data_IF_148186716347
#
_entry.id   IF_148186716347
#
_cell.length_a   1.000
_cell.length_b   1.000
_cell.length_c   1.000
_cell.angle_alpha   90.00
_cell.angle_beta   90.00
_cell.angle_gamma   90.00
#
_symmetry.space_group_name_H-M   'P 1'
#
loop_
_entity.id
_entity.type
_entity.pdbx_description
1 polymer ?
#
# COMPACT_ATOMS: atom_id res chain seq x y z
N UNK A 1 56.66 41.48 -27.73
CA UNK A 1 57.08 41.13 -29.06
C UNK A 1 55.93 40.34 -29.90
N UNK A 2 56.10 41.01 -30.97
CA UNK A 2 55.39 40.54 -31.98
C UNK A 2 53.89 39.17 -31.81
N UNK A 3 52.99 39.29 -32.21
CA UNK A 3 51.59 39.52 -33.46
C UNK A 3 51.82 38.75 -34.67
N UNK A 4 51.21 38.00 -34.91
CA UNK A 4 50.05 37.78 -36.10
C UNK A 4 49.16 37.66 -36.20
N UNK A 5 47.73 37.34 -36.47
CA UNK A 5 46.81 36.96 -37.44
C UNK A 5 47.01 36.98 -38.66
N UNK A 6 46.29 36.84 -39.53
CA UNK A 6 44.89 36.26 -39.77
C UNK A 6 45.52 35.02 -40.93
N UNK A 7 43.76 34.63 -41.30
CA UNK A 7 43.29 34.29 -42.59
C UNK A 7 41.92 34.00 -42.57
N UNK A 8 41.21 34.86 -43.23
CA UNK A 8 39.56 34.55 -43.75
C UNK A 8 39.69 33.27 -45.08
N UNK A 9 38.47 32.44 -44.70
CA UNK A 9 37.67 31.56 -45.98
C UNK A 9 36.51 31.15 -45.68
N UNK A 10 35.50 32.12 -45.91
CA UNK A 10 34.65 32.56 -47.19
C UNK A 10 33.90 31.15 -47.51
N UNK A 11 32.36 31.72 -47.08
CA UNK A 11 31.34 31.28 -47.66
C UNK A 11 31.07 29.95 -48.00
N UNK A 12 30.31 29.21 -47.91
CA UNK A 12 28.62 28.71 -48.92
C UNK A 12 27.46 28.36 -48.31
N UNK A 13 26.36 29.54 -48.81
CA UNK A 13 25.30 29.59 -48.22
C UNK A 13 24.60 28.67 -49.28
N UNK A 14 24.04 27.14 -48.61
CA UNK A 14 22.93 26.55 -49.42
C UNK A 14 21.78 26.28 -48.75
N UNK A 15 20.64 27.17 -48.77
CA UNK A 15 19.24 27.61 -48.44
C UNK A 15 18.97 25.95 -49.04
N UNK A 16 18.55 24.86 -47.84
CA UNK A 16 17.11 24.20 -48.04
C UNK A 16 15.73 24.04 -47.22
N UNK A 17 14.77 24.10 -48.02
CA UNK A 17 13.47 24.75 -48.08
C UNK A 17 12.48 23.82 -46.58
N UNK A 18 12.09 24.34 -45.79
CA UNK A 18 11.07 24.02 -45.01
C UNK A 18 9.93 23.23 -45.95
N UNK A 19 9.73 21.90 -45.65
CA UNK A 19 8.46 21.35 -46.17
C UNK A 19 7.35 21.14 -44.95
N UNK A 20 6.79 22.02 -45.19
CA UNK A 20 5.54 22.00 -43.73
C UNK A 20 4.86 21.05 -44.69
N UNK A 21 4.78 19.73 -44.67
CA UNK A 21 3.82 18.78 -44.52
C UNK A 21 2.89 18.38 -43.46
N UNK A 22 1.19 19.68 -43.70
CA UNK A 22 0.33 19.46 -43.81
C UNK A 22 -0.58 17.76 -44.14
N UNK A 23 -0.48 16.80 -43.03
CA UNK A 23 -0.81 15.71 -43.08
C UNK A 23 -2.12 16.08 -42.99
N UNK A 24 -3.13 16.45 -44.54
CA UNK A 24 -4.82 16.21 -43.80
C UNK A 24 -4.68 14.62 -44.26
N UNK A 25 -5.60 13.87 -43.23
CA UNK A 25 -6.14 12.48 -43.46
C UNK A 25 -7.06 13.05 -44.44
N UNK A 26 -7.27 12.22 -45.58
CA UNK A 26 -7.95 11.90 -46.21
C UNK A 26 -8.77 10.59 -46.07
N UNK A 27 -9.88 10.90 -45.38
CA UNK A 27 -11.10 9.83 -46.04
C UNK A 27 -11.10 9.26 -47.09
N UNK A 28 -10.40 8.20 -47.06
CA UNK A 28 -10.65 7.75 -48.47
C UNK A 28 -12.86 7.29 -48.14
N UNK A 29 -13.52 7.71 -48.86
CA UNK A 29 -15.04 7.01 -48.83
C UNK A 29 -14.80 5.48 -50.06
N UNK A 30 -14.59 5.09 -48.12
CA UNK A 30 -14.82 3.68 -48.37
C UNK A 30 -16.40 3.00 -48.60
N UNK A 31 -16.66 2.92 -49.76
CA UNK A 31 -18.13 2.67 -49.78
C UNK A 31 -18.77 1.69 -48.96
N UNK A 32 -19.96 2.55 -47.91
CA UNK A 32 -20.17 1.30 -47.03
C UNK A 32 -21.15 0.23 -47.79
N UNK A 33 -20.69 -0.72 -47.49
CA UNK A 33 -21.05 -2.06 -48.33
C UNK A 33 -22.28 -2.25 -47.42
N UNK A 34 -23.69 -2.39 -47.62
CA UNK A 34 -25.03 -2.64 -47.07
C UNK A 34 -24.55 -3.96 -46.86
N UNK A 35 -24.92 -4.15 -45.16
CA UNK A 35 -24.85 -5.18 -44.02
C UNK A 35 -25.75 -6.31 -44.54
N UNK A 36 -25.33 -7.12 -45.66
CA UNK A 36 -26.67 -8.03 -45.95
C UNK A 36 -26.23 -9.58 -45.34
N UNK A 37 -25.76 -9.43 -44.23
CA UNK A 37 -25.67 -10.66 -43.47
C UNK A 37 -26.35 -10.50 -42.08
N UNK A 38 -27.89 -11.01 -41.87
CA UNK A 38 -28.35 -11.14 -40.15
C UNK A 38 -27.36 -11.68 -39.85
N UNK A 39 -26.75 -11.27 -38.11
CA UNK A 39 -26.23 -12.53 -37.24
C UNK A 39 -26.61 -13.55 -36.96
N UNK A 40 -25.86 -14.40 -37.46
CA UNK A 40 -26.62 -16.06 -37.08
C UNK A 40 -26.05 -15.83 -35.19
N UNK A 41 -27.31 -15.94 -34.37
CA UNK A 41 -27.08 -15.84 -33.16
C UNK A 41 -26.59 -17.51 -33.54
N UNK A 42 -25.52 -17.22 -32.60
CA UNK A 42 -24.85 -18.59 -32.34
C UNK A 42 -25.42 -19.07 -30.37
N UNK A 43 -25.21 -19.70 -30.57
CA UNK A 43 -25.96 -20.24 -28.57
C UNK A 43 -25.47 -18.99 -27.98
N UNK A 44 -26.63 -18.36 -27.18
CA UNK A 44 -25.90 -17.34 -26.37
C UNK A 44 -25.48 -17.76 -25.47
N UNK A 45 -24.82 -16.90 -24.88
CA UNK A 45 -23.79 -16.94 -23.54
C UNK A 45 -25.09 -17.19 -22.86
N UNK A 46 -24.53 -18.72 -22.05
CA UNK A 46 -24.93 -19.51 -20.83
C UNK A 46 -24.92 -18.38 -20.08
N UNK A 47 -26.40 -17.84 -19.59
CA UNK A 47 -26.37 -17.09 -18.40
C UNK A 47 -26.12 -17.39 -17.55
N UNK A 48 -25.20 -17.33 -16.84
CA UNK A 48 -24.52 -17.71 -15.35
C UNK A 48 -25.39 -17.08 -14.51
N UNK A 49 -26.24 -17.38 -13.74
CA UNK A 49 -26.54 -16.64 -12.79
C UNK A 49 -26.50 -15.84 -12.00
N UNK A 50 -26.54 -14.36 -11.62
CA UNK A 50 -25.91 -13.32 -11.22
C UNK A 50 -26.20 -14.07 -9.65
N UNK A 51 -24.45 -13.70 -9.33
CA UNK A 51 -24.50 -13.94 -7.50
C UNK A 51 -24.91 -13.56 -6.90
N UNK A 52 -25.73 -14.69 -6.18
CA UNK A 52 -26.36 -14.30 -4.91
C UNK A 52 -26.10 -12.68 -4.82
N UNK A 53 -27.15 -11.75 -4.26
CA UNK A 53 -27.05 -10.57 -3.28
C UNK A 53 -26.11 -11.06 -2.03
N UNK A 54 -25.95 -10.12 -1.96
CA UNK A 54 -24.50 -10.42 -0.71
C UNK A 54 -25.79 -10.56 0.46
N UNK A 55 -25.18 -11.19 1.50
CA UNK A 55 -26.30 -12.04 2.84
C UNK A 55 -26.42 -10.32 3.24
N UNK A 56 -27.48 -9.99 4.09
CA UNK A 56 -27.28 -8.63 4.75
C UNK A 56 -26.51 -9.30 5.89
N UNK A 57 -25.67 -8.14 6.63
CA UNK A 57 -24.82 -8.02 7.83
C UNK A 57 -25.45 -9.16 8.55
N UNK A 58 -25.06 -9.48 9.47
CA UNK A 58 -25.24 -10.26 10.46
C UNK A 58 -26.22 -9.32 11.83
N UNK A 59 -27.13 -9.02 12.09
CA UNK A 59 -27.69 -8.20 13.09
C UNK A 59 -26.52 -8.37 14.43
N UNK A 60 -25.72 -6.89 14.65
CA UNK A 60 -24.42 -6.87 15.25
C UNK A 60 -25.25 -7.03 17.39
N UNK A 61 -24.86 -8.46 17.64
CA UNK A 61 -25.57 -8.93 19.03
C UNK A 61 -25.62 -7.77 20.06
N UNK A 62 -26.32 -7.15 20.45
CA UNK A 62 -26.78 -6.70 21.44
C UNK A 62 -26.48 -7.05 23.03
N UNK A 63 -25.80 -8.19 23.09
CA UNK A 63 -25.20 -8.58 24.16
C UNK A 63 -23.49 -8.46 24.29
N UNK A 64 -22.89 -7.38 23.50
CA UNK A 64 -21.46 -7.51 24.22
C UNK A 64 -20.92 -6.49 24.96
N UNK A 65 -21.51 -5.13 25.38
CA UNK A 65 -21.51 -4.35 26.37
C UNK A 65 -21.02 -5.44 27.70
N UNK A 66 -19.77 -4.91 28.04
CA UNK A 66 -19.31 -5.56 29.57
C UNK A 66 -18.76 -4.44 30.12
N UNK A 67 -19.05 -4.36 31.69
CA UNK A 67 -18.36 -2.71 32.36
C UNK A 67 -17.24 -2.83 32.04
N UNK A 68 -16.54 -1.52 32.05
CA UNK A 68 -15.14 -1.02 31.47
C UNK A 68 -14.54 -1.76 30.36
N UNK A 69 -15.50 -1.96 29.12
CA UNK A 69 -15.93 -2.27 27.71
C UNK A 69 -15.71 -1.45 27.46
N UNK A 70 -15.12 -1.16 25.95
CA UNK A 70 -15.80 0.18 25.23
C UNK A 70 -16.10 -0.16 23.93
N UNK A 71 -15.57 -1.49 23.52
CA UNK A 71 -16.46 -2.61 22.59
C UNK A 71 -16.19 -3.57 22.64
N UNK A 72 -17.27 -4.32 22.31
CA UNK A 72 -17.34 -6.13 22.08
C UNK A 72 -17.60 -6.42 21.03
N UNK A 73 -17.64 -7.80 20.77
CA UNK A 73 -17.74 -8.30 19.52
C UNK A 73 -16.94 -8.19 18.35
N UNK A 74 -15.72 -7.49 18.28
CA UNK A 74 -14.64 -7.23 17.50
C UNK A 74 -14.40 -8.89 16.74
N UNK A 75 -13.93 -9.29 15.49
CA UNK A 75 -13.34 -9.95 15.65
C UNK A 75 -11.48 -10.40 15.49
N UNK A 76 -10.51 -10.85 15.41
CA UNK A 76 -9.09 -10.95 16.44
C UNK A 76 -8.59 -9.63 15.45
N UNK A 77 -8.54 -9.13 17.55
CA UNK A 77 -8.24 -7.56 16.95
C UNK A 77 -6.67 -7.56 16.89
N UNK A 78 -5.69 -6.81 16.36
CA UNK A 78 -4.36 -6.80 16.15
C UNK A 78 -3.98 -4.89 16.55
N UNK A 79 -4.48 -3.96 15.93
CA UNK A 79 -3.89 -2.55 15.91
C UNK A 79 -4.88 -1.73 16.25
N UNK A 80 -4.31 -0.66 17.64
CA UNK A 80 -5.37 0.52 18.04
C UNK A 80 -4.89 1.63 18.00
N UNK A 81 -5.41 2.51 17.56
CA UNK A 81 -5.42 3.85 18.09
C UNK A 81 -6.38 4.43 18.70
N UNK A 82 -5.91 5.64 19.41
CA UNK A 82 -7.01 6.14 20.57
C UNK A 82 -7.19 7.39 19.29
N UNK A 83 -8.62 7.87 19.66
CA UNK A 83 -9.04 8.96 19.15
C UNK A 83 -8.40 10.23 19.69
N UNK A 84 -8.40 11.49 19.16
CA UNK A 84 -7.62 12.53 20.44
C UNK A 84 -9.09 12.72 21.50
N UNK A 85 -9.93 12.63 21.48
CA UNK A 85 -11.09 12.92 22.51
C UNK A 85 -11.43 11.76 23.49
N UNK A 86 -10.16 10.82 23.20
CA UNK A 86 -10.18 9.95 24.22
C UNK A 86 -11.17 8.81 24.23
N UNK A 87 -12.49 8.91 23.37
CA UNK A 87 -13.84 8.34 23.61
C UNK A 87 -14.08 7.52 21.95
N UNK A 88 -12.94 7.65 21.32
CA UNK A 88 -13.16 7.12 19.99
C UNK A 88 -11.96 6.19 19.72
N UNK A 89 -11.84 5.37 19.07
CA UNK A 89 -10.71 4.46 18.69
C UNK A 89 -10.74 3.70 17.48
N UNK A 90 -9.53 3.46 16.06
CA UNK A 90 -9.62 2.77 15.18
C UNK A 90 -8.94 1.85 15.93
N UNK A 91 -9.91 0.44 15.37
CA UNK A 91 -9.18 -1.44 15.64
C UNK A 91 -9.11 -1.79 14.42
N UNK A 92 -7.92 -2.54 14.35
CA UNK A 92 -7.70 -3.52 13.63
C UNK A 92 -7.95 -4.87 13.61
N UNK A 93 -8.72 -5.15 12.69
CA UNK A 93 -9.24 -6.84 12.84
C UNK A 93 -7.80 -7.54 11.81
N UNK A 94 -7.34 -8.52 12.64
CA UNK A 94 -6.26 -9.01 12.01
C UNK A 94 -6.52 -9.64 10.80
N UNK A 95 -7.92 -10.90 10.78
CA UNK A 95 -8.29 -11.45 9.87
C UNK A 95 -8.94 -10.89 8.68
N UNK A 96 -10.04 -10.14 9.16
CA UNK A 96 -10.86 -9.28 8.00
C UNK A 96 -10.10 -8.35 7.35
N UNK A 97 -8.48 -7.50 7.69
CA UNK A 97 -8.29 -6.64 7.23
C UNK A 97 -8.88 -5.65 7.50
N UNK A 98 -10.35 -5.54 8.41
CA UNK A 98 -10.88 -4.49 8.40
C UNK A 98 -10.59 -3.44 9.45
N UNK A 99 -10.93 -2.05 9.68
CA UNK A 99 -9.92 -0.92 10.29
C UNK A 99 -12.10 -0.11 11.03
N UNK A 100 -12.04 -0.59 12.14
CA UNK A 100 -13.03 -0.35 12.33
C UNK A 100 -13.06 1.28 13.77
N UNK A 101 -13.97 2.15 13.33
CA UNK A 101 -13.68 3.24 14.14
C UNK A 101 -15.04 2.71 15.53
N UNK A 102 -14.35 3.27 16.50
CA UNK A 102 -15.39 2.10 17.70
C UNK A 102 -15.64 3.18 19.11
N UNK A 103 -16.53 3.31 19.94
CA UNK A 103 -16.91 3.80 21.02
C UNK A 103 -17.65 3.04 21.58
N UNK A 104 -17.43 3.65 22.63
CA UNK A 104 -18.57 3.34 24.29
C UNK A 104 -20.07 3.32 23.63
N UNK A 105 -20.63 4.56 22.84
CA UNK A 105 -21.89 4.79 22.60
C UNK A 105 -22.51 4.30 21.30
N UNK A 106 -21.93 3.80 20.72
CA UNK A 106 -21.79 3.35 19.34
C UNK A 106 -21.69 2.21 18.53
N UNK A 107 -22.46 1.37 17.69
CA UNK A 107 -22.05 0.58 17.09
C UNK A 107 -20.52 1.22 16.18
N UNK A 108 -19.79 -0.35 15.86
CA UNK A 108 -18.50 0.07 15.18
C UNK A 108 -19.08 -0.16 13.70
N UNK A 109 -18.21 0.91 13.39
CA UNK A 109 -18.11 1.63 12.21
C UNK A 109 -16.71 1.42 11.07
N UNK A 110 -17.03 0.40 9.88
CA UNK A 110 -16.12 0.46 9.28
C UNK A 110 -15.32 1.32 8.31
N UNK A 111 -14.21 1.79 8.96
CA UNK A 111 -13.46 2.73 8.00
C UNK A 111 -13.35 2.58 6.56
N UNK A 112 -12.42 1.57 6.50
CA UNK A 112 -11.84 0.80 5.53
C UNK A 112 -11.61 -1.00 5.56
N UNK A 113 -11.65 -1.08 4.65
CA UNK A 113 -11.12 -2.83 4.51
C UNK A 113 -9.64 -3.14 3.92
N UNK A 114 -8.66 -3.88 4.65
CA UNK A 114 -7.44 -4.00 3.46
C UNK A 114 -6.99 -5.13 3.26
N UNK A 115 -6.85 -5.47 1.71
CA UNK A 115 -6.66 -6.72 1.33
C UNK A 115 -5.73 -7.80 2.01
N UNK A 116 -6.19 -8.39 2.72
CA UNK A 116 -4.74 -9.03 3.62
C UNK A 116 -4.91 -11.16 3.24
N UNK A 117 -3.86 -11.42 3.59
CA UNK A 117 -3.56 -13.22 3.60
C UNK A 117 -3.28 -13.58 5.36
N UNK A 118 -4.67 -13.76 5.97
CA UNK A 118 -4.62 -14.64 7.16
C UNK A 118 -4.06 -15.88 7.81
N UNK A 119 -3.65 -16.30 6.22
CA UNK A 119 -2.93 -17.68 7.05
C UNK A 119 -1.41 -17.68 7.57
N UNK A 120 -1.98 -18.34 8.08
CA UNK A 120 -0.71 -18.59 9.79
C UNK A 120 -1.52 -17.80 11.07
N UNK A 121 0.07 -17.21 11.20
CA UNK A 121 -0.30 -15.82 12.20
C UNK A 121 -0.84 -14.58 11.72
N UNK A 122 -0.30 -14.54 10.19
CA UNK A 122 -0.51 -13.49 9.12
C UNK A 122 -2.09 -12.55 9.33
N UNK A 123 -1.84 -11.69 8.62
CA UNK A 123 -3.24 -10.70 8.51
C UNK A 123 -2.84 -9.09 8.32
N UNK A 124 -3.80 -8.43 8.45
CA UNK A 124 -3.37 -7.05 9.28
C UNK A 124 -2.95 -6.91 10.57
N UNK A 125 -1.76 -6.71 10.40
CA UNK A 125 -1.29 -6.99 12.08
C UNK A 125 -0.94 -5.56 12.69
N UNK A 126 -0.96 -4.52 12.10
CA UNK A 126 -0.85 -3.25 12.98
C UNK A 126 -1.48 -2.20 12.25
N UNK A 127 -1.81 -0.59 12.66
CA UNK A 127 -2.07 0.44 11.94
C UNK A 127 -1.53 1.52 12.97
N UNK A 128 -0.80 2.72 12.53
CA UNK A 128 -0.60 3.53 12.97
C UNK A 128 -0.92 4.94 12.09
N UNK A 129 -1.22 5.80 12.55
CA UNK A 129 -1.59 7.77 12.08
C UNK A 129 -0.69 8.18 11.07
N UNK A 130 -0.38 8.18 10.12
CA UNK A 130 0.44 9.40 10.08
C UNK A 130 0.74 10.74 11.17
N UNK A 131 1.86 11.28 11.74
CA UNK A 131 2.04 12.49 12.31
C UNK A 131 0.93 13.87 12.27
N UNK A 132 1.18 13.34 10.60
CA UNK A 132 0.34 14.91 10.10
C UNK A 132 -1.24 14.71 9.46
N UNK A 133 -2.02 13.39 10.44
CA UNK A 133 -3.22 12.80 10.12
C UNK A 133 -4.08 14.13 9.36
N UNK A 134 -4.33 15.00 10.73
CA UNK A 134 -4.89 16.10 10.08
C UNK A 134 -5.22 17.02 8.69
N UNK A 135 -3.74 17.03 8.38
CA UNK A 135 -3.38 17.31 7.12
C UNK A 135 -3.48 16.26 5.53
N UNK A 136 -2.77 14.96 5.90
CA UNK A 136 -2.63 14.11 4.40
C UNK A 136 -3.49 13.29 4.95
N UNK A 137 -4.25 12.56 5.72
CA UNK A 137 -5.04 11.64 5.90
C UNK A 137 -4.84 10.42 5.92
N UNK A 138 -3.26 9.81 5.80
CA UNK A 138 -2.41 8.85 5.82
C UNK A 138 -2.81 8.17 6.99
N UNK A 139 -3.02 6.91 6.66
CA UNK A 139 -2.53 5.85 7.67
C UNK A 139 -1.77 5.12 7.36
N UNK A 140 -0.79 4.35 8.14
CA UNK A 140 -0.19 3.04 7.53
C UNK A 140 -0.38 1.50 8.53
N UNK A 141 -0.35 0.97 7.12
CA UNK A 141 -0.49 -0.50 8.48
C UNK A 141 0.49 -1.50 7.97
N UNK A 142 1.04 -2.55 8.73
CA UNK A 142 1.52 -4.03 8.86
C UNK A 142 0.38 -4.75 7.96
N UNK A 143 0.88 -5.36 7.29
CA UNK A 143 0.31 -6.28 6.44
C UNK A 143 0.68 -7.42 6.11
N UNK A 144 0.08 -8.88 6.15
CA UNK A 144 0.52 -10.33 5.44
C UNK A 144 -0.09 -10.38 3.61
N UNK A 145 0.93 -10.00 3.05
CA UNK A 145 0.09 -10.74 1.69
C UNK A 145 0.37 -12.32 1.59
N UNK A 146 -0.24 -12.98 0.60
CA UNK A 146 0.34 -14.30 -0.02
C UNK A 146 1.91 -14.37 0.00
N UNK A 147 2.61 -13.56 -0.34
CA UNK A 147 3.81 -13.51 -0.82
C UNK A 147 5.02 -13.29 0.41
N UNK A 148 4.55 -12.28 1.26
CA UNK A 148 5.50 -11.25 2.06
C UNK A 148 4.48 -10.82 3.14
N UNK A 149 5.57 -10.44 3.66
CA UNK A 149 4.60 -9.15 4.90
C UNK A 149 5.39 -8.04 4.17
N UNK A 150 4.29 -6.97 4.61
CA UNK A 150 4.90 -5.65 3.75
C UNK A 150 4.29 -4.53 4.72
N UNK A 151 4.55 -3.23 4.90
CA UNK A 151 3.99 -1.71 5.32
C UNK A 151 3.56 -1.18 4.25
N UNK A 152 2.33 -1.19 4.19
CA UNK A 152 1.69 -0.37 3.12
C UNK A 152 0.92 1.44 3.71
N UNK A 153 0.84 2.30 2.59
CA UNK A 153 -0.07 3.60 3.08
C UNK A 153 -1.43 3.73 2.35
N UNK A 154 -1.98 4.07 3.34
CA UNK A 154 -3.43 3.85 2.90
C UNK A 154 -4.40 5.53 2.85
N UNK A 155 -4.58 6.00 2.25
CA UNK A 155 -5.39 7.40 2.01
C UNK A 155 -7.10 7.00 2.21
N UNK A 156 -7.40 7.95 2.89
CA UNK A 156 -9.22 7.94 2.58
C UNK A 156 -9.62 7.94 1.32
N UNK A 157 -10.12 6.92 0.77
CA UNK A 157 -10.78 6.65 -0.74
C UNK A 157 -9.55 6.01 -1.62
N UNK A 158 -8.26 5.96 -1.35
CA UNK A 158 -7.64 5.96 -2.45
C UNK A 158 -7.12 4.63 -2.23
N UNK A 159 -6.27 3.70 -3.14
CA UNK A 159 -6.04 2.40 -3.18
C UNK A 159 -4.84 2.17 -1.99
N UNK A 160 -4.34 1.20 -1.60
CA UNK A 160 -3.13 1.33 -0.82
C UNK A 160 -2.27 1.30 -1.88
N UNK A 161 -0.97 1.65 -1.00
CA UNK A 161 0.28 2.08 -1.23
C UNK A 161 1.72 1.20 -1.00
N UNK A 162 2.57 0.29 -1.55
CA UNK A 162 3.41 -0.23 -0.69
C UNK A 162 4.51 0.95 -0.41
N UNK A 163 5.09 0.65 1.00
CA UNK A 163 5.78 1.40 1.36
C UNK A 163 7.04 0.64 1.46
N UNK A 164 7.21 -0.74 2.37
CA UNK A 164 8.00 -1.41 2.26
C UNK A 164 7.54 -2.76 2.30
N UNK A 165 8.07 -3.66 1.20
CA UNK A 165 8.13 -4.93 0.56
C UNK A 165 9.18 -5.69 1.29
N UNK A 166 8.85 -7.47 0.68
CA UNK A 166 10.02 -8.30 1.04
C UNK A 166 9.98 -8.31 2.44
N UNK A 167 9.43 -8.17 3.61
CA UNK A 167 9.76 -8.99 4.89
C UNK A 167 8.73 -10.46 4.67
N UNK A 168 10.00 -11.37 5.24
CA UNK A 168 9.68 -12.74 5.03
C UNK A 168 8.22 -13.13 5.36
N UNK A 169 7.65 -13.64 4.75
CA UNK A 169 6.32 -14.61 5.59
C UNK A 169 6.77 -15.79 5.71
N UNK A 170 6.28 -16.39 6.87
CA UNK A 170 6.16 -17.83 7.42
C UNK A 170 5.05 -18.37 7.53
N UNK A 171 4.88 -19.56 8.01
CA UNK A 171 3.42 -20.49 9.06
C UNK A 171 3.22 -19.92 9.90
N UNK A 172 4.31 -18.89 10.74
CA UNK A 172 4.23 -18.16 11.97
C UNK A 172 5.13 -17.34 12.08
N UNK A 173 4.96 -16.68 12.90
CA UNK A 173 6.15 -15.42 13.06
C UNK A 173 6.40 -14.26 12.12
N UNK A 174 4.75 -14.29 12.30
CA UNK A 174 4.36 -12.94 10.75
C UNK A 174 3.91 -11.32 12.04
N UNK A 175 4.43 -11.44 12.75
CA UNK A 175 4.36 -10.49 13.76
C UNK A 175 4.65 -9.49 13.10
N UNK A 176 4.06 -8.00 13.59
CA UNK A 176 4.66 -6.66 12.80
C UNK A 176 4.31 -5.16 13.97
N UNK A 177 5.12 -4.56 13.92
CA UNK A 177 4.07 -3.26 14.78
C UNK A 177 4.86 -2.35 13.95
N UNK A 178 4.39 -0.76 14.20
CA UNK A 178 4.33 0.58 13.82
C UNK A 178 4.53 1.48 14.58
N UNK A 179 5.44 2.29 14.68
CA UNK A 179 5.52 3.60 15.87
C UNK A 179 5.90 4.44 14.92
N UNK A 180 5.60 5.83 14.68
CA UNK A 180 6.51 7.30 13.93
C UNK A 180 7.20 7.50 15.88
N UNK A 181 8.48 7.69 15.17
CA UNK A 181 9.15 8.26 15.94
C UNK A 181 9.52 10.15 16.32
N UNK A 182 9.28 10.04 14.79
CA UNK A 182 8.75 11.69 14.09
C UNK A 182 8.33 11.67 13.28
N UNK A 183 7.78 13.11 13.04
CA UNK A 183 6.72 13.26 11.77
C UNK A 183 7.60 13.05 10.39
N UNK A 184 8.83 12.10 10.46
CA UNK A 184 9.23 12.41 9.27
C UNK A 184 10.31 10.95 9.03
N UNK A 185 9.67 9.74 10.44
CA UNK A 185 10.85 8.84 10.63
C UNK A 185 9.53 7.64 11.66
N UNK A 186 9.56 6.67 10.28
CA UNK A 186 8.81 5.19 10.59
C UNK A 186 9.29 4.13 11.16
N UNK A 187 9.13 3.53 12.07
CA UNK A 187 10.03 2.52 12.82
C UNK A 187 9.05 1.12 12.58
N UNK A 188 9.46 0.62 12.19
CA UNK A 188 8.87 -1.07 11.88
C UNK A 188 9.98 -2.39 12.38
N UNK A 189 8.92 -2.63 13.80
CA UNK A 189 9.34 -4.23 14.14
C UNK A 189 8.94 -5.27 13.52
N UNK A 190 9.90 -5.95 13.00
CA UNK A 190 9.21 -7.57 12.17
C UNK A 190 9.54 -8.67 12.93
N UNK A 191 8.24 -9.60 12.54
CA UNK A 191 9.17 -10.73 13.32
C UNK A 191 9.75 -12.46 12.43
N UNK A 192 10.01 -13.10 12.65
CA UNK A 192 11.34 -13.75 12.46
C UNK A 192 10.56 -14.73 11.04
N UNK A 193 9.37 -14.90 11.04
CA UNK A 193 8.76 -15.68 9.85
C UNK A 193 8.74 -17.23 10.68
N UNK A 194 9.33 -17.57 11.51
CA UNK A 194 9.20 -18.94 12.23
C UNK A 194 10.82 -19.25 11.77
N UNK A 195 11.46 -18.63 11.34
CA UNK A 195 12.97 -19.10 10.99
C UNK A 195 13.92 -18.08 11.70
N UNK A 196 14.36 -18.37 12.76
CA UNK A 196 15.41 -17.81 13.68
C UNK A 196 16.58 -17.49 12.54
N UNK A 197 16.84 -18.35 11.87
CA UNK A 197 18.45 -18.19 10.69
C UNK A 197 17.86 -16.44 10.09
N UNK A 198 16.59 -16.79 9.60
CA UNK A 198 16.37 -15.48 8.65
C UNK A 198 16.60 -13.77 9.45
N UNK A 199 16.16 -13.93 10.85
CA UNK A 199 16.48 -13.34 12.16
C UNK A 199 17.94 -12.70 12.44
N UNK A 200 18.56 -13.67 12.54
CA UNK A 200 20.38 -13.65 12.44
C UNK A 200 20.99 -13.33 11.22
N UNK A 201 20.27 -13.41 9.96
CA UNK A 201 21.37 -12.91 8.42
C UNK A 201 20.83 -11.21 8.28
N UNK A 202 22.03 -10.60 8.43
CA UNK A 202 21.91 -9.33 8.39
C UNK A 202 21.18 -8.56 6.93
N UNK A 203 20.94 -9.72 5.47
CA UNK A 203 20.41 -9.28 4.59
C UNK A 203 18.74 -9.72 5.22
N UNK A 204 18.42 -10.27 5.55
CA UNK A 204 16.97 -10.37 5.54
C UNK A 204 16.26 -9.50 6.59
N UNK A 205 14.71 -9.20 5.81
CA UNK A 205 13.90 -7.97 6.82
C UNK A 205 13.37 -9.01 8.07
N UNK A 206 13.13 -9.74 8.22
CA UNK A 206 12.81 -10.93 9.32
C UNK A 206 13.55 -10.68 10.42
N UNK A 207 12.76 -10.27 11.66
CA UNK A 207 13.43 -10.45 12.98
C UNK A 207 14.08 -8.80 13.06
N UNK A 208 13.86 -7.62 12.42
CA UNK A 208 14.57 -6.62 12.50
C UNK A 208 13.68 -5.76 13.08
N UNK A 209 14.12 -3.95 13.96
CA UNK A 209 13.62 -2.84 14.15
C UNK A 209 14.11 -2.32 13.16
N UNK A 210 13.32 -1.80 11.65
CA UNK A 210 13.48 -1.39 10.50
C UNK A 210 13.52 0.52 10.73
N UNK A 211 14.04 1.20 10.29
CA UNK A 211 13.98 2.55 10.52
C UNK A 211 13.72 2.86 9.01
N UNK A 212 12.35 3.72 8.80
CA UNK A 212 11.95 4.41 7.72
C UNK A 212 12.22 5.87 7.50
N UNK A 213 12.52 6.33 6.96
CA UNK A 213 13.23 8.04 6.72
C UNK A 213 11.98 8.18 5.42
N UNK A 214 11.04 9.24 5.44
CA UNK A 214 10.29 9.70 4.76
C UNK A 214 9.07 8.63 4.30
N UNK A 215 8.69 7.90 4.71
CA UNK A 215 7.50 6.98 4.17
C UNK A 215 6.54 7.09 3.73
N UNK A 216 6.30 8.77 3.25
CA UNK A 216 5.14 8.92 2.00
C UNK A 216 5.95 8.74 0.93
N UNK A 217 7.20 8.56 0.57
CA UNK A 217 7.31 8.24 -0.65
C UNK A 217 7.23 6.97 -1.57
N UNK A 218 6.36 6.64 -2.39
CA UNK A 218 6.26 5.63 -2.66
C UNK A 218 7.46 4.71 -3.72
N UNK A 219 7.41 3.61 -3.07
CA UNK A 219 7.84 2.71 -4.42
C UNK A 219 9.76 2.66 -3.58
N UNK A 220 9.87 3.09 -2.15
CA UNK A 220 11.27 3.35 -1.71
C UNK A 220 11.48 1.48 -1.91
N UNK A 221 12.44 1.11 -2.77
CA UNK A 221 13.53 -0.14 -2.73
C UNK A 221 13.70 -0.30 -0.96
N UNK A 222 13.38 -1.47 -0.33
CA UNK A 222 13.61 -1.43 0.81
C UNK A 222 14.97 -1.25 0.57
N UNK A 223 15.71 -0.55 1.71
CA UNK A 223 16.90 -0.12 2.30
C UNK A 223 17.89 -1.45 2.22
N UNK A 224 18.36 -1.34 1.24
CA UNK A 224 19.30 -2.84 1.21
C UNK A 224 20.70 -2.00 1.76
N UNK A 225 20.87 -0.36 1.73
CA UNK A 225 21.88 0.26 2.30
C UNK A 225 21.36 -0.06 3.66
N UNK A 226 20.12 0.24 4.47
CA UNK A 226 19.77 0.54 5.63
C UNK A 226 20.39 -1.36 6.61
N UNK A 227 20.34 -2.04 6.01
CA UNK A 227 21.00 -3.31 6.56
C UNK A 227 22.57 -3.02 6.46
N UNK A 228 23.11 -2.95 5.40
CA UNK A 228 24.24 -2.65 4.91
C UNK A 228 24.98 -1.50 6.36
N UNK A 229 24.36 -0.78 6.58
CA UNK A 229 24.95 0.46 6.94
C UNK A 229 24.03 0.55 8.54
N UNK A 230 23.37 -0.42 9.00
CA UNK A 230 23.21 -0.55 10.31
C UNK A 230 24.07 -1.82 10.93
N UNK A 231 25.11 -1.68 10.64
CA UNK A 231 26.19 -1.82 11.57
C UNK A 231 26.36 -1.60 12.94
N UNK A 232 25.77 -2.81 13.74
CA UNK A 232 25.37 -2.83 15.10
C UNK A 232 24.69 -1.52 15.68
N UNK A 233 25.42 -0.16 15.00
CA UNK A 233 24.56 0.54 15.75
C UNK A 233 22.99 1.11 15.36
N UNK A 234 22.41 0.13 14.40
CA UNK A 234 21.36 0.53 14.50
C UNK A 234 19.74 -0.81 14.88
N UNK A 235 21.03 -1.40 16.01
CA UNK A 235 20.04 -2.04 16.78
C UNK A 235 19.96 -1.14 18.07
N UNK A 236 18.66 -0.97 18.46
CA UNK A 236 18.36 -0.81 19.63
C UNK A 236 19.00 -1.91 21.02
N UNK A 237 19.81 -1.51 21.01
CA UNK A 237 20.50 -2.97 22.19
C UNK A 237 19.61 -2.16 23.52
N UNK A 238 19.15 -3.07 24.12
CA UNK A 238 18.02 -3.40 25.53
C UNK A 238 18.23 -2.31 26.17
N UNK A 239 16.85 -1.65 26.19
CA UNK A 239 16.74 -1.14 27.38
C UNK A 239 16.04 -2.06 28.50
#
# INVERSE_FOLDING_TARGET
>A
MRVRRPVQGVLAVVGAAAVVSSGCARFNNAISQPFTTAPEMGPGPSSTPPPPPPLPPKPFPKACPAPGVMQGCLESTSGLIMGPDSKTALVAERTTGAVKEVSVSAEPKIKTVIGVDPSGDGGLMDIVMSPTFSQDRLMYAYISTPTDNRVIRVAEGDSPKDILTGIPKGATGNTGSLIFTSPTTLVVQTGDAGNPALAADPNSLAGKVIRLEQPTTVGQAPPTTALTGMGAAGIFERM
#
